data_IF_180892316370
#
_entry.id   IF_180892316370
#
_cell.length_a   1.000
_cell.length_b   1.000
_cell.length_c   1.000
_cell.angle_alpha   90.00
_cell.angle_beta   90.00
_cell.angle_gamma   90.00
#
_symmetry.space_group_name_H-M   'P 1'
#
loop_
_entity.id
_entity.type
_entity.pdbx_description
1 polymer ?
#
# COMPACT_ATOMS: atom_id res chain seq x y z
N UNK A 1 1.40 -9.35 -13.16
CA UNK A 1 2.14 -9.08 -12.31
C UNK A 1 2.74 -7.75 -11.98
N UNK A 2 3.09 -7.95 -10.60
CA UNK A 2 2.61 -6.03 -9.89
C UNK A 2 3.81 -5.00 -10.48
N UNK A 3 4.94 -5.64 -11.16
CA UNK A 3 5.61 -4.57 -11.49
C UNK A 3 5.04 -4.42 -13.23
N UNK A 4 4.63 -5.14 -13.64
CA UNK A 4 3.97 -4.83 -14.97
C UNK A 4 2.86 -3.91 -14.77
N UNK A 5 2.26 -4.35 -13.54
CA UNK A 5 1.01 -3.48 -13.29
C UNK A 5 1.44 -1.77 -12.90
N UNK A 6 2.75 -1.70 -12.24
CA UNK A 6 3.90 -0.53 -11.77
C UNK A 6 3.71 -0.07 -13.06
N UNK A 7 4.30 -0.47 -13.98
CA UNK A 7 4.92 0.07 -15.41
C UNK A 7 4.20 0.55 -16.02
N UNK A 8 2.76 0.04 -16.05
CA UNK A 8 1.64 0.63 -16.76
C UNK A 8 0.79 1.86 -16.41
N UNK A 9 0.95 1.97 -14.80
CA UNK A 9 1.09 3.47 -14.16
C UNK A 9 1.81 4.92 -14.43
N UNK A 10 3.70 3.86 -14.51
CA UNK A 10 4.02 4.87 -15.18
C UNK A 10 4.00 5.73 -16.24
N UNK A 11 3.89 4.22 -17.51
CA UNK A 11 3.52 4.67 -18.80
C UNK A 11 2.34 5.47 -18.94
N UNK A 12 1.18 5.11 -18.20
CA UNK A 12 0.33 6.13 -17.92
C UNK A 12 0.17 7.25 -17.81
N UNK A 13 1.15 7.75 -17.13
CA UNK A 13 1.35 9.12 -16.06
C UNK A 13 0.72 9.05 -15.02
N UNK A 14 0.25 8.14 -14.44
CA UNK A 14 -0.89 7.71 -13.19
C UNK A 14 -0.01 7.89 -12.24
N UNK A 15 1.73 7.55 -12.56
CA UNK A 15 2.88 7.73 -11.30
C UNK A 15 3.60 8.41 -11.87
N UNK A 16 4.30 9.18 -11.18
CA UNK A 16 5.89 9.67 -11.69
C UNK A 16 7.24 8.72 -11.42
N UNK A 17 7.90 8.94 -11.92
CA UNK A 17 9.02 7.75 -11.86
C UNK A 17 9.76 7.76 -10.67
N UNK A 18 9.65 8.52 -9.70
CA UNK A 18 10.34 8.14 -7.90
C UNK A 18 9.36 7.63 -6.98
N UNK A 19 8.11 7.74 -7.60
CA UNK A 19 7.10 6.77 -6.83
C UNK A 19 7.28 5.63 -6.94
N UNK A 20 7.29 5.20 -8.59
CA UNK A 20 7.32 3.83 -9.70
C UNK A 20 8.70 2.90 -8.79
N UNK A 21 10.22 4.03 -8.85
CA UNK A 21 10.96 3.58 -7.75
C UNK A 21 11.35 2.72 -6.26
N UNK A 22 10.21 4.01 -5.82
CA UNK A 22 9.67 3.43 -4.13
C UNK A 22 9.16 2.31 -4.44
N UNK A 23 7.87 2.27 -5.48
CA UNK A 23 7.16 1.07 -4.96
C UNK A 23 7.98 -0.07 -5.38
N UNK A 24 9.44 0.12 -6.37
CA UNK A 24 9.75 -1.65 -6.66
C UNK A 24 10.52 -2.07 -5.04
N UNK A 25 11.12 -0.51 -4.60
CA UNK A 25 11.47 -1.09 -3.47
C UNK A 25 10.20 -1.78 -2.20
N UNK A 26 9.14 -1.47 -2.82
CA UNK A 26 8.02 -2.09 -1.54
C UNK A 26 7.59 -3.20 -2.17
N UNK A 27 7.73 -3.58 -3.17
CA UNK A 27 7.93 -5.41 -3.64
C UNK A 27 9.25 -6.10 -3.40
N UNK A 28 9.82 -5.55 -3.14
CA UNK A 28 11.38 -6.31 -2.56
C UNK A 28 10.97 -6.54 -1.10
N UNK A 29 10.75 -5.21 -0.30
CA UNK A 29 10.36 -5.29 0.98
C UNK A 29 9.75 -5.78 1.49
N UNK A 30 8.12 -6.08 0.89
CA UNK A 30 7.39 -7.00 1.45
C UNK A 30 7.73 -8.37 1.00
N UNK A 31 8.27 -8.62 -0.15
CA UNK A 31 8.53 -10.22 -0.49
C UNK A 31 10.01 -10.60 0.27
N UNK A 32 11.20 -9.81 0.51
CA UNK A 32 12.54 -10.34 0.81
C UNK A 32 12.30 -10.05 2.67
N UNK A 33 11.82 -9.53 3.22
CA UNK A 33 11.97 -8.26 4.51
C UNK A 33 10.76 -9.32 5.29
N UNK A 34 9.30 -8.92 4.80
CA UNK A 34 8.19 -9.11 5.62
C UNK A 34 7.75 -10.83 5.00
N UNK A 35 8.00 -11.17 3.74
CA UNK A 35 7.89 -12.37 3.17
C UNK A 35 6.51 -12.32 3.07
N UNK A 36 5.55 -11.63 2.74
CA UNK A 36 4.68 -11.14 2.10
C UNK A 36 4.25 -11.76 0.94
N UNK A 37 3.86 -12.45 0.35
CA UNK A 37 4.21 -12.33 -1.31
C UNK A 37 3.09 -11.75 -1.93
N UNK A 38 3.44 -10.77 -3.03
CA UNK A 38 2.77 -9.88 -3.94
C UNK A 38 2.16 -10.24 -5.12
N UNK A 39 2.39 -11.09 -5.91
CA UNK A 39 2.40 -12.16 -7.13
C UNK A 39 1.34 -12.79 -7.08
N UNK A 40 -0.13 -11.99 -6.36
CA UNK A 40 -1.33 -12.45 -6.80
C UNK A 40 -2.68 -11.24 -6.90
N UNK A 41 -4.02 -11.33 -7.25
CA UNK A 41 -4.68 -10.68 -7.23
C UNK A 41 -4.69 -9.01 -6.20
N UNK A 42 -5.03 -9.67 -5.11
CA UNK A 42 -4.66 -8.77 -3.99
C UNK A 42 -3.51 -8.28 -3.64
N UNK A 43 -2.35 -8.53 -3.98
CA UNK A 43 -1.06 -7.73 -3.81
C UNK A 43 -1.39 -7.02 -5.02
N UNK A 44 -1.42 -6.96 -6.22
CA UNK A 44 -1.63 -6.11 -7.12
C UNK A 44 -2.71 -5.21 -7.13
N UNK A 45 -4.15 -5.28 -6.30
CA UNK A 45 -4.80 -4.35 -5.45
C UNK A 45 -3.87 -3.06 -4.48
N UNK A 46 -3.19 -3.88 -3.85
CA UNK A 46 -2.82 -2.73 -2.66
C UNK A 46 -1.78 -2.36 -3.05
N UNK A 47 -1.04 -2.96 -3.88
CA UNK A 47 0.67 -1.88 -4.48
C UNK A 47 0.02 -0.84 -5.89
N UNK A 48 -0.97 -1.53 -6.29
CA UNK A 48 -1.57 -0.28 -7.08
C UNK A 48 -2.52 1.13 -6.45
N UNK A 49 -2.83 0.74 -5.21
CA UNK A 49 -3.66 1.72 -4.62
C UNK A 49 -2.96 2.21 -4.24
N UNK A 50 -1.42 1.81 -3.39
CA UNK A 50 -0.49 2.84 -2.70
C UNK A 50 0.21 3.74 -3.64
N UNK A 51 0.67 3.08 -4.86
CA UNK A 51 0.99 4.01 -5.66
C UNK A 51 -0.36 5.20 -6.16
N UNK A 52 -0.95 4.92 -6.25
CA UNK A 52 -2.31 6.10 -6.71
C UNK A 52 -2.17 7.28 -5.89
N UNK A 53 -2.47 6.32 -4.11
CA UNK A 53 -2.41 7.11 -3.16
C UNK A 53 -1.58 7.99 -3.05
N UNK A 54 -0.14 7.79 -2.73
CA UNK A 54 0.70 8.70 -3.03
C UNK A 54 0.96 9.88 -4.32
N UNK A 55 0.48 9.46 -5.53
CA UNK A 55 0.61 10.35 -6.39
C UNK A 55 -0.69 11.08 -6.00
N UNK A 56 -2.13 10.84 -5.44
CA UNK A 56 -3.19 11.69 -5.16
C UNK A 56 -2.56 12.69 -4.52
N UNK A 57 -1.55 12.50 -3.04
CA UNK A 57 -0.96 13.07 -2.33
C UNK A 57 -0.23 13.81 -2.71
N UNK A 58 0.71 13.78 -3.80
CA UNK A 58 1.74 14.30 -4.03
C UNK A 58 0.73 15.74 -5.15
N UNK A 59 -0.38 15.41 -5.72
CA UNK A 59 -1.07 16.06 -6.51
C UNK A 59 -2.13 17.37 -5.62
N UNK A 60 -2.25 17.14 -4.24
CA UNK A 60 -3.22 17.73 -3.33
C UNK A 60 -4.16 17.24 -3.66
N UNK A 61 -4.69 15.64 -4.25
CA UNK A 61 -6.07 15.50 -4.84
C UNK A 61 -6.33 14.77 -3.07
N UNK A 62 -7.41 15.35 -2.91
CA UNK A 62 -8.37 14.79 -1.74
C UNK A 62 -9.59 14.03 -1.47
N UNK A 63 -9.10 12.95 -0.97
CA UNK A 63 -10.56 11.65 -1.22
C UNK A 63 -10.87 11.89 0.39
N UNK A 64 -12.26 11.08 0.46
CA UNK A 64 -13.06 11.18 1.33
C UNK A 64 -12.29 10.50 2.25
N UNK A 65 -11.96 10.63 3.82
CA UNK A 65 -11.80 9.50 4.79
C UNK A 65 -12.90 8.08 4.64
N UNK A 66 -11.77 7.15 5.34
CA UNK A 66 -12.51 5.55 5.15
C UNK A 66 -13.42 5.63 6.50
N UNK A 67 -14.41 5.47 6.53
CA UNK A 67 -15.67 5.30 7.76
C UNK A 67 -14.65 4.36 8.88
N UNK A 68 -14.73 5.07 10.20
CA UNK A 68 -14.25 4.48 10.94
C UNK A 68 -14.82 3.23 11.82
N UNK A 69 -15.75 2.67 11.46
CA UNK A 69 -16.37 1.44 11.34
C UNK A 69 -15.28 0.22 10.92
N UNK A 70 -14.72 0.27 9.70
CA UNK A 70 -14.05 -0.60 8.98
C UNK A 70 -12.16 -0.63 9.99
N UNK A 71 -12.09 0.75 10.61
CA UNK A 71 -10.44 0.87 11.42
C UNK A 71 -10.73 -0.11 12.65
N UNK A 72 -11.75 0.66 13.45
CA UNK A 72 -11.90 -0.63 14.29
C UNK A 72 -11.94 -1.86 14.87
N UNK A 73 -12.71 -2.49 13.40
CA UNK A 73 -12.04 -4.04 12.99
C UNK A 73 -10.65 -4.24 13.04
N UNK A 74 -10.03 -3.36 12.14
CA UNK A 74 -8.76 -3.53 12.33
C UNK A 74 -7.46 -3.50 13.60
N UNK A 75 -8.06 -2.63 14.27
CA UNK A 75 -7.41 -2.27 15.34
C UNK A 75 -7.67 -3.29 16.31
N UNK A 76 -8.96 -3.83 16.55
CA UNK A 76 -9.24 -5.03 17.24
C UNK A 76 -8.77 -6.52 16.73
N UNK A 77 -8.15 -6.43 15.50
CA UNK A 77 -7.27 -7.63 15.03
C UNK A 77 -6.08 -8.26 15.62
N UNK A 78 -6.03 -9.42 15.96
CA UNK A 78 -4.53 -9.92 16.06
C UNK A 78 -3.16 -9.55 14.73
N UNK A 79 -3.54 -9.17 13.98
CA UNK A 79 -2.93 -8.53 13.08
C UNK A 79 -2.41 -6.71 13.34
N UNK A 80 -3.23 -6.27 13.86
CA UNK A 80 -3.11 -4.75 14.40
C UNK A 80 -1.48 -4.93 14.21
N UNK A 81 -0.88 -5.20 15.68
CA UNK A 81 0.46 -4.86 15.80
C UNK A 81 1.82 -5.15 14.46
N UNK A 82 1.49 -6.13 13.55
CA UNK A 82 2.47 -6.45 12.48
C UNK A 82 1.84 -5.22 11.73
N UNK A 83 0.92 -5.30 11.57
CA UNK A 83 0.24 -4.20 10.59
C UNK A 83 0.81 -2.71 10.91
N UNK A 84 0.59 -2.01 11.81
CA UNK A 84 1.49 -0.75 12.23
C UNK A 84 2.57 -0.89 12.03
N UNK A 85 3.57 -1.94 12.28
CA UNK A 85 4.99 -2.25 12.02
C UNK A 85 4.86 -1.88 10.10
N UNK A 86 4.80 -2.60 9.68
CA UNK A 86 4.88 -3.08 7.83
C UNK A 86 4.10 -1.36 7.55
N UNK A 87 2.82 -1.23 7.80
CA UNK A 87 2.88 0.50 7.16
C UNK A 87 3.81 1.30 7.05
N UNK A 88 4.39 1.32 8.86
CA UNK A 88 5.38 2.05 9.32
C UNK A 88 6.21 2.53 8.49
N UNK A 89 7.33 0.89 7.85
CA UNK A 89 8.34 0.67 7.18
C UNK A 89 8.20 1.17 5.80
N UNK A 90 7.20 0.50 5.21
CA UNK A 90 6.41 0.71 4.20
C UNK A 90 6.44 2.49 3.50
N UNK A 91 5.99 3.23 4.65
CA UNK A 91 5.97 4.65 4.62
C UNK A 91 7.09 5.85 4.48
N UNK A 92 8.35 5.20 5.21
CA UNK A 92 9.50 5.51 5.03
C UNK A 92 10.33 5.91 4.16
N UNK A 93 9.80 4.69 2.57
CA UNK A 93 10.35 4.88 1.87
C UNK A 93 10.10 6.19 0.28
N UNK A 94 9.06 6.74 1.16
CA UNK A 94 8.50 7.85 0.68
C UNK A 94 8.91 9.25 1.14
N UNK A 95 9.33 10.17 0.20
CA UNK A 95 9.49 11.65 0.10
C UNK A 95 8.34 12.37 0.42
N UNK A 96 7.42 12.26 -0.34
CA UNK A 96 5.89 12.06 -0.30
C UNK A 96 5.21 12.31 1.14
N UNK A 97 4.59 13.07 1.82
CA UNK A 97 3.66 12.68 2.91
C UNK A 97 2.26 12.56 2.39
N UNK A 98 2.14 10.96 2.68
CA UNK A 98 0.56 10.47 2.33
C UNK A 98 -0.29 11.54 3.04
N UNK A 99 -1.43 11.75 2.35
CA UNK A 99 -2.45 12.98 2.71
C UNK A 99 -3.58 11.68 4.19
N UNK A 100 -4.06 12.51 5.54
CA UNK A 100 -4.60 11.53 6.30
C UNK A 100 -5.35 10.84 5.86
N UNK A 101 -6.48 11.16 4.80
CA UNK A 101 -7.55 10.75 4.18
C UNK A 101 -7.34 9.35 3.58
N UNK A 102 -5.97 9.19 3.13
CA UNK A 102 -5.60 7.82 2.36
C UNK A 102 -5.46 6.79 3.15
N UNK A 103 -4.59 7.34 4.47
CA UNK A 103 -4.07 6.01 5.27
C UNK A 103 -5.15 4.56 5.81
N UNK A 104 -6.20 5.64 6.11
CA UNK A 104 -7.36 4.19 5.85
C UNK A 104 -7.64 3.09 5.09
N UNK A 105 -7.33 3.83 3.64
CA UNK A 105 -7.53 2.72 2.68
C UNK A 105 -5.90 1.66 2.27
N UNK A 106 -4.92 2.56 2.77
CA UNK A 106 -4.09 2.19 2.92
C UNK A 106 -3.77 0.61 4.14
N UNK A 107 -4.28 1.29 5.24
CA UNK A 107 -4.37 0.13 6.05
C UNK A 107 -5.44 -1.04 6.18
N UNK A 108 -6.67 -0.64 4.95
CA UNK A 108 -7.21 -1.85 5.07
C UNK A 108 -6.48 -3.03 3.64
N UNK A 109 -6.13 -1.75 2.40
CA UNK A 109 -4.97 -2.69 1.91
C UNK A 109 -4.39 -3.45 1.62
N UNK A 110 -3.41 -3.38 2.74
CA UNK A 110 -2.09 -3.96 3.69
C UNK A 110 -2.62 -4.98 4.75
N UNK A 111 -4.07 -4.76 5.39
CA UNK A 111 -4.60 -5.65 5.77
C UNK A 111 -5.13 -6.93 5.03
N UNK A 112 -5.79 -6.42 4.03
CA UNK A 112 -6.02 -7.29 3.16
C UNK A 112 -5.06 -8.45 2.33
N UNK A 113 -3.92 -7.61 2.37
CA UNK A 113 -2.48 -8.72 1.87
C UNK A 113 -2.55 -9.61 3.11
N UNK A 114 -2.20 -9.04 4.01
CA UNK A 114 -1.98 -10.12 5.19
C UNK A 114 -2.68 -11.22 5.12
N UNK A 115 -3.95 -10.95 5.22
CA UNK A 115 -5.13 -12.04 5.33
C UNK A 115 -5.31 -12.79 4.17
N UNK A 116 -4.56 -12.37 2.70
CA UNK A 116 -4.69 -13.39 1.48
C UNK A 116 -3.55 -14.02 1.82
N UNK A 117 -2.34 -13.79 2.31
CA UNK A 117 -1.12 -14.25 2.57
C UNK A 117 -1.41 -15.64 3.59
N UNK A 118 -2.57 -16.71 3.14
CA UNK A 118 -2.39 -17.82 4.16
C UNK A 118 -1.05 -18.55 4.38
N UNK A 119 -0.28 -17.99 5.37
CA UNK A 119 1.13 -19.23 5.98
C UNK A 119 0.38 -20.55 6.42
N UNK A 120 0.46 -21.27 5.67
CA UNK A 120 0.29 -22.82 5.77
C UNK A 120 -0.02 -23.51 7.48
#
# INVERSE_FOLDING_TARGET
MVEQRLTILLQGGVIDQDIYDNMLDIVHDLEDIWLIPVHHPQGEMALTHMASAFMRSRRGEIVLPLENNILTKIEQSEHCAQLCKIHRALLEKFTVTLHPNEEGYLLVNLYGLILATKIP
#
